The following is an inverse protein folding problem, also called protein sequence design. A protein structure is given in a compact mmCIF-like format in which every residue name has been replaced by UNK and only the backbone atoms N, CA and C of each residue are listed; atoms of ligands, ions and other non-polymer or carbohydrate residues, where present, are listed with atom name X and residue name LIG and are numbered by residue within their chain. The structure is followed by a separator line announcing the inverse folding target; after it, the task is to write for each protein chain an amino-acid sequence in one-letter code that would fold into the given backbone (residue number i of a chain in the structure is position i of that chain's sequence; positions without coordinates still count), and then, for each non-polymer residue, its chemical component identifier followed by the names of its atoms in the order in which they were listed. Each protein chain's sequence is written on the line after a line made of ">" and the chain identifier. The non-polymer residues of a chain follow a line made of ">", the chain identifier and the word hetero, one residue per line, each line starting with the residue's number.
data_IF_112970655427
#
_entry.id   IF_112970655427
#
_cell.length_a   1.000
_cell.length_b   1.000
_cell.length_c   1.000
_cell.angle_alpha   90.00
_cell.angle_beta   90.00
_cell.angle_gamma   90.00
#
_symmetry.space_group_name_H-M   'P 1'
#
loop_
_entity.id
_entity.type
_entity.pdbx_description
1 polymer ?
#
# COMPACT_ATOMS: atom_id res chain seq x y z
N UNK A 1 -10.59 42.70 -12.28
CA UNK A 1 -10.58 41.00 -12.78
C UNK A 1 -11.91 40.65 -11.56
N UNK A 2 -13.10 40.19 -11.71
CA UNK A 2 -14.21 39.94 -11.42
C UNK A 2 -14.09 38.64 -10.39
N UNK A 3 -14.00 39.15 -9.51
CA UNK A 3 -14.36 37.50 -8.46
C UNK A 3 -15.29 36.82 -9.14
N UNK A 4 -15.31 35.72 -9.10
CA UNK A 4 -16.46 34.83 -9.71
C UNK A 4 -16.92 34.50 -8.09
N UNK A 5 -17.86 34.51 -7.94
CA UNK A 5 -18.67 33.88 -6.79
C UNK A 5 -18.57 32.51 -6.63
N UNK A 6 -17.69 31.68 -6.13
CA UNK A 6 -17.48 30.51 -6.11
C UNK A 6 -19.31 30.04 -5.59
N UNK A 7 -20.02 28.96 -6.76
CA UNK A 7 -21.23 28.21 -6.27
C UNK A 7 -21.26 27.35 -5.35
N UNK A 8 -21.85 26.96 -4.19
CA UNK A 8 -21.81 26.28 -3.13
C UNK A 8 -21.33 24.73 -3.78
N UNK A 9 -21.52 24.40 -4.99
CA UNK A 9 -21.39 23.15 -5.28
C UNK A 9 -19.86 23.15 -5.65
N UNK A 10 -19.15 24.18 -5.92
CA UNK A 10 -17.49 24.32 -6.13
C UNK A 10 -16.92 24.34 -4.92
N UNK A 11 -17.38 25.27 -3.41
CA UNK A 11 -16.67 25.05 -2.57
C UNK A 11 -16.82 23.72 -2.00
N UNK A 12 -17.85 22.61 -1.97
CA UNK A 12 -18.06 22.07 -1.22
C UNK A 12 -16.75 20.76 -1.72
N UNK A 13 -16.94 20.85 -4.05
CA UNK A 13 -15.58 20.56 -4.12
C UNK A 13 -14.04 20.57 -3.79
N UNK A 14 -13.83 21.79 -3.62
CA UNK A 14 -12.49 22.33 -3.01
C UNK A 14 -12.62 22.05 -1.50
N UNK A 15 -13.54 22.14 -0.70
CA UNK A 15 -13.45 21.02 0.79
C UNK A 15 -13.09 19.34 1.08
N UNK A 16 -13.70 19.10 -0.34
CA UNK A 16 -13.64 17.42 -0.51
C UNK A 16 -12.50 17.11 -0.50
N UNK A 17 -11.63 18.06 -1.86
CA UNK A 17 -10.57 17.93 -2.50
C UNK A 17 -9.10 18.33 -0.94
N UNK A 18 -9.16 19.57 -0.36
CA UNK A 18 -8.61 19.39 0.64
C UNK A 18 -8.74 18.59 1.35
N UNK A 19 -10.24 18.11 2.13
CA UNK A 19 -9.82 16.73 2.63
C UNK A 19 -9.16 15.46 2.67
N UNK A 20 -9.14 15.06 1.17
CA UNK A 20 -8.55 13.92 0.10
C UNK A 20 -7.22 13.97 0.51
N UNK A 21 -6.51 15.33 0.66
CA UNK A 21 -5.10 15.89 0.51
C UNK A 21 -4.80 15.87 1.32
N UNK A 22 -5.26 15.98 2.44
CA UNK A 22 -4.79 16.07 4.14
C UNK A 22 -5.04 15.03 4.48
N UNK A 23 -6.13 13.78 4.33
CA UNK A 23 -6.01 12.30 4.30
C UNK A 23 -4.47 11.97 4.16
N UNK A 24 -4.38 11.93 2.41
CA UNK A 24 -3.23 11.30 1.44
C UNK A 24 -1.62 11.62 2.65
N UNK A 25 -1.42 12.48 2.76
CA UNK A 25 -0.31 13.63 3.65
C UNK A 25 -0.62 12.31 4.99
N UNK A 26 -1.77 12.39 5.20
CA UNK A 26 -1.73 11.76 7.06
C UNK A 26 -1.47 10.23 6.87
N UNK A 27 -1.71 9.81 5.73
CA UNK A 27 -1.59 8.37 5.70
C UNK A 27 0.30 8.15 4.83
N UNK A 28 1.05 8.80 3.91
CA UNK A 28 2.01 8.92 4.00
C UNK A 28 2.90 9.14 5.41
N UNK A 29 2.51 9.92 5.89
CA UNK A 29 3.03 10.16 7.38
C UNK A 29 2.35 8.80 8.33
N UNK A 30 1.68 8.50 8.25
CA UNK A 30 0.96 7.21 9.06
C UNK A 30 2.20 6.47 8.54
N UNK A 31 2.59 6.34 7.28
CA UNK A 31 3.25 4.41 7.04
C UNK A 31 4.61 5.01 7.14
N UNK A 32 5.02 6.25 6.92
CA UNK A 32 6.54 6.99 7.58
C UNK A 32 6.81 6.18 9.53
N UNK A 33 6.08 6.36 9.75
CA UNK A 33 5.89 6.79 11.57
C UNK A 33 5.64 4.76 11.83
N UNK A 34 5.35 3.71 10.84
CA UNK A 34 5.22 2.86 11.41
C UNK A 34 6.56 1.88 10.93
N UNK A 35 6.63 2.19 9.51
CA UNK A 35 7.89 1.91 8.83
C UNK A 35 9.14 2.21 9.71
N UNK A 36 9.41 3.71 10.55
CA UNK A 36 10.62 4.09 10.99
C UNK A 36 10.55 3.57 12.30
N UNK A 37 9.14 3.33 13.00
CA UNK A 37 9.55 2.62 14.05
C UNK A 37 9.81 1.37 14.15
N UNK A 38 9.56 0.80 13.01
CA UNK A 38 9.73 -0.68 13.15
C UNK A 38 11.88 -0.54 12.66
N UNK A 39 11.96 0.02 12.00
CA UNK A 39 13.31 0.32 11.53
C UNK A 39 14.24 0.37 12.84
N UNK A 40 13.53 1.38 13.53
CA UNK A 40 14.52 2.10 14.78
C UNK A 40 14.65 1.31 15.86
N UNK A 41 13.73 -0.13 16.38
CA UNK A 41 13.90 -0.87 16.83
C UNK A 41 13.70 -2.34 16.21
N UNK A 42 14.64 -2.57 15.33
CA UNK A 42 15.11 -3.74 14.72
C UNK A 42 16.23 -4.38 15.46
N UNK A 43 16.47 -5.54 16.11
CA UNK A 43 17.94 -5.83 16.81
C UNK A 43 18.86 -6.12 15.61
N UNK A 44 18.45 -6.73 14.77
CA UNK A 44 19.86 -7.47 14.36
C UNK A 44 21.10 -6.39 13.84
N UNK A 45 22.10 -6.37 13.76
CA UNK A 45 22.93 -5.92 13.16
C UNK A 45 22.92 -5.94 11.64
N UNK A 46 22.68 -4.93 11.16
CA UNK A 46 22.76 -5.01 9.59
C UNK A 46 24.05 -4.52 9.15
N UNK A 47 25.28 -5.82 8.68
CA UNK A 47 26.29 -5.54 7.98
C UNK A 47 26.01 -4.46 6.57
N UNK A 48 25.89 -3.45 6.53
CA UNK A 48 25.97 -2.21 5.39
C UNK A 48 25.12 -1.56 6.05
N UNK A 49 24.25 -1.47 6.87
CA UNK A 49 23.19 0.06 7.03
C UNK A 49 22.03 -0.54 6.85
N UNK A 50 21.28 0.32 7.03
CA UNK A 50 19.47 0.26 7.12
C UNK A 50 19.12 -0.28 5.18
N UNK A 51 18.77 -1.47 4.51
CA UNK A 51 18.78 -1.89 3.13
C UNK A 51 16.91 -2.29 3.37
N UNK A 52 16.65 -1.76 2.29
CA UNK A 52 14.74 -2.27 1.95
C UNK A 52 15.09 -3.65 1.63
N UNK A 53 16.12 -4.11 1.36
CA UNK A 53 15.93 -6.09 1.14
C UNK A 53 16.36 -6.60 1.79
N UNK A 54 16.56 -6.09 2.84
CA UNK A 54 16.95 -7.12 4.21
C UNK A 54 15.93 -7.42 5.29
N UNK A 55 14.75 -6.92 4.78
CA UNK A 55 13.38 -7.13 5.46
C UNK A 55 13.10 -8.39 6.46
N UNK A 56 13.84 -9.66 5.47
CA UNK A 56 13.92 -11.56 5.60
C UNK A 56 14.44 -11.67 7.60
N UNK A 57 15.28 -10.38 7.65
CA UNK A 57 16.07 -10.55 9.14
C UNK A 57 15.59 -9.83 10.10
N UNK A 58 14.53 -9.69 10.11
CA UNK A 58 13.94 -8.36 10.88
C UNK A 58 13.69 -9.29 12.61
N UNK A 59 14.28 -8.26 13.51
CA UNK A 59 14.25 -8.75 14.87
C UNK A 59 13.27 -7.62 15.64
N UNK A 60 12.50 -7.77 16.27
CA UNK A 60 11.09 -6.94 17.41
C UNK A 60 11.50 -7.28 18.28
N UNK A 61 11.14 -6.44 19.53
CA UNK A 61 10.80 -6.99 20.79
C UNK A 61 8.99 -7.36 20.36
N UNK A 62 8.62 -8.12 21.27
CA UNK A 62 6.98 -8.44 21.32
C UNK A 62 6.24 -7.59 21.24
N UNK A 63 6.20 -6.59 22.17
CA UNK A 63 5.53 -5.27 21.96
C UNK A 63 5.80 -4.04 20.94
N UNK A 64 6.96 -4.21 20.55
CA UNK A 64 6.99 -3.16 19.04
C UNK A 64 6.44 -4.12 17.80
N UNK A 65 6.39 -5.70 17.88
CA UNK A 65 5.96 -6.38 16.70
C UNK A 65 4.35 -6.33 16.93
N UNK A 66 3.86 -6.52 18.20
CA UNK A 66 2.19 -6.40 18.13
C UNK A 66 1.78 -4.88 17.68
N UNK A 67 2.69 -3.48 17.71
CA UNK A 67 2.31 -2.14 17.32
C UNK A 67 2.10 -2.23 16.49
N UNK A 68 3.46 -3.07 15.34
CA UNK A 68 3.68 -2.54 14.13
C UNK A 68 2.76 -3.80 13.01
N UNK A 69 2.50 -4.39 14.01
CA UNK A 69 1.37 -5.48 13.43
C UNK A 69 -0.10 -5.01 13.46
N UNK A 70 -0.26 -4.07 14.27
CA UNK A 70 -1.78 -3.56 14.49
C UNK A 70 -1.75 -2.59 13.66
N UNK A 71 -0.68 -1.31 13.30
CA UNK A 71 -0.32 -0.38 12.45
C UNK A 71 -0.74 -0.93 11.05
N UNK A 72 -0.20 -2.04 10.79
CA UNK A 72 0.38 -2.25 9.28
C UNK A 72 -1.27 -3.02 9.06
N UNK A 73 -2.17 -3.50 10.07
CA UNK A 73 -3.54 -3.92 9.52
C UNK A 73 -4.39 -3.21 9.67
N UNK A 74 -4.38 -1.46 10.53
CA UNK A 74 -5.06 -0.34 10.24
C UNK A 74 -5.09 -0.25 8.92
N UNK A 75 -3.88 0.51 8.31
CA UNK A 75 -3.29 0.89 7.42
C UNK A 75 -3.75 -0.02 5.97
N UNK A 76 -3.52 -1.65 6.11
CA UNK A 76 -3.27 -1.77 4.60
C UNK A 76 -4.90 -2.67 4.65
N UNK A 77 -5.85 -2.48 5.62
CA UNK A 77 -6.92 -3.13 5.89
C UNK A 77 -7.92 -1.86 6.50
N UNK A 78 -7.79 -1.67 7.29
CA UNK A 78 -9.15 -1.09 7.65
C UNK A 78 -9.23 0.25 7.85
N UNK A 79 -8.31 0.88 6.84
CA UNK A 79 -8.21 2.56 6.28
C UNK A 79 -9.10 2.30 4.63
N UNK A 80 -8.18 1.72 4.35
CA UNK A 80 -8.95 1.11 2.40
C UNK A 80 -10.49 0.85 2.80
N UNK A 81 -11.06 -0.26 3.55
CA UNK A 81 -12.23 -0.47 3.85
C UNK A 81 -13.21 0.50 4.69
N UNK A 82 -12.58 1.58 5.27
CA UNK A 82 -13.12 2.82 5.54
C UNK A 82 -13.17 3.64 3.97
N UNK A 83 -12.47 3.75 3.89
CA UNK A 83 -12.25 4.69 2.41
C UNK A 83 -13.24 4.07 1.62
N UNK A 84 -13.93 3.16 1.08
CA UNK A 84 -14.38 2.82 -0.07
C UNK A 84 -15.96 3.55 0.12
N UNK A 85 -16.12 4.08 2.08
CA UNK A 85 -17.60 4.31 1.95
C UNK A 85 -17.41 5.88 1.57
N UNK A 86 -16.03 6.45 1.13
CA UNK A 86 -16.39 7.74 0.92
C UNK A 86 -15.81 8.32 -0.40
N UNK A 87 -15.36 7.53 -1.02
CA UNK A 87 -14.52 7.20 -2.66
C UNK A 87 -15.77 7.76 -3.68
N UNK A 88 -15.75 7.74 -4.53
CA UNK A 88 -16.98 7.79 -5.64
C UNK A 88 -16.91 6.54 -6.29
N UNK A 89 -17.81 5.78 -7.34
CA UNK A 89 -18.54 4.95 -8.05
C UNK A 89 -17.07 4.48 -9.02
N UNK A 90 -16.46 6.04 -9.71
CA UNK A 90 -15.15 5.69 -10.42
C UNK A 90 -14.15 4.79 -9.74
N UNK A 91 -13.65 5.40 -8.63
CA UNK A 91 -12.80 5.03 -7.80
C UNK A 91 -12.93 4.05 -7.15
N UNK A 92 -14.02 3.62 -7.03
CA UNK A 92 -14.59 2.07 -6.27
C UNK A 92 -14.00 1.00 -7.28
N UNK A 93 -14.78 1.09 -8.64
CA UNK A 93 -14.29 0.51 -9.62
C UNK A 93 -13.03 0.42 -10.04
N UNK A 94 -12.03 1.19 -9.77
CA UNK A 94 -10.75 1.04 -10.21
C UNK A 94 -10.13 0.86 -9.03
N UNK A 95 -10.56 0.48 -7.92
CA UNK A 95 -10.02 -0.18 -6.95
C UNK A 95 -10.22 -1.63 -6.80
N UNK A 96 -11.68 -1.91 -7.07
CA UNK A 96 -12.16 -3.52 -7.36
C UNK A 96 -10.85 -4.32 -8.90
N UNK A 97 -11.05 -3.43 -9.67
CA UNK A 97 -10.05 -3.76 -10.40
C UNK A 97 -8.20 -3.86 -10.46
N UNK A 98 -7.98 -3.41 -9.91
CA UNK A 98 -6.58 -3.15 -9.14
C UNK A 98 -6.75 -4.54 -8.03
N UNK A 99 -7.75 -4.53 -7.14
CA UNK A 99 -7.67 -5.71 -6.42
C UNK A 99 -7.65 -6.96 -6.88
N UNK A 100 -8.59 -6.98 -8.16
CA UNK A 100 -8.93 -8.51 -8.98
C UNK A 100 -7.52 -8.65 -9.88
N UNK A 101 -6.73 -7.39 -9.97
CA UNK A 101 -5.19 -7.86 -10.66
C UNK A 101 -4.33 -8.42 -10.33
N UNK A 102 -4.14 -7.32 -8.69
CA UNK A 102 -3.16 -8.37 -7.48
C UNK A 102 -3.40 -9.36 -6.97
N UNK A 103 -5.26 -10.27 -7.14
CA UNK A 103 -5.83 -11.35 -6.79
C UNK A 103 -5.21 -12.39 -7.68
N UNK A 104 -5.39 -12.03 -9.33
CA UNK A 104 -4.47 -13.05 -10.43
C UNK A 104 -3.42 -12.73 -10.18
N UNK A 105 -2.42 -11.71 -10.19
CA UNK A 105 -1.10 -11.84 -9.89
C UNK A 105 -0.17 -12.67 -9.43
N UNK A 106 -1.22 -12.68 -7.84
CA UNK A 106 -0.81 -14.17 -6.68
C UNK A 106 -0.86 -15.78 -7.32
N UNK A 107 -2.75 -15.33 -7.87
CA UNK A 107 -2.93 -16.71 -7.80
C UNK A 107 -2.53 -17.77 -9.23
N UNK A 108 -2.11 -16.48 -9.94
CA UNK A 108 -1.75 -17.37 -11.16
C UNK A 108 0.17 -17.42 -11.18
N UNK A 109 0.55 -15.70 -10.73
CA UNK A 109 2.10 -15.63 -10.81
C UNK A 109 2.94 -16.29 -9.31
N UNK A 110 2.23 -16.85 -8.61
CA UNK A 110 2.71 -17.75 -7.60
C UNK A 110 3.35 -18.82 -7.58
N UNK A 111 2.02 -19.42 -8.20
CA UNK A 111 2.28 -20.87 -8.99
C UNK A 111 3.45 -21.04 -9.84
N UNK A 112 3.40 -20.19 -10.66
CA UNK A 112 4.27 -19.95 -12.54
C UNK A 112 6.12 -19.72 -11.51
N UNK A 113 6.10 -18.89 -10.79
CA UNK A 113 7.33 -18.18 -9.98
C UNK A 113 7.44 -19.93 -9.46
N UNK A 114 6.54 -20.35 -8.72
CA UNK A 114 7.36 -21.51 -7.65
C UNK A 114 7.62 -22.52 -8.57
N UNK A 115 7.46 -22.95 -9.94
CA UNK A 115 7.46 -24.40 -10.80
C UNK A 115 8.94 -23.29 -11.72
N UNK A 116 9.09 -21.92 -11.72
CA UNK A 116 9.92 -21.95 -12.43
C UNK A 116 11.46 -21.65 -11.56
N UNK A 117 11.01 -21.70 -10.29
CA UNK A 117 12.40 -22.05 -9.17
C UNK A 117 12.64 -23.23 -9.19
N UNK A 118 11.37 -23.94 -9.14
CA UNK A 118 11.41 -25.93 -9.01
C UNK A 118 12.56 -26.39 -10.75
N UNK A 119 12.28 -25.64 -11.36
CA UNK A 119 13.48 -25.89 -12.47
C UNK A 119 14.83 -25.23 -12.81
N UNK A 120 15.04 -24.51 -11.51
CA UNK A 120 16.33 -23.64 -11.72
C UNK A 120 16.63 -22.04 -12.24
N UNK A 121 15.11 -21.77 -12.92
CA UNK A 121 14.93 -20.47 -13.66
C UNK A 121 14.55 -19.31 -12.97
N UNK A 122 14.39 -19.44 -11.63
CA UNK A 122 14.04 -18.58 -10.72
C UNK A 122 14.53 -18.44 -9.51
N UNK A 123 14.52 -17.50 -8.28
CA UNK A 123 14.81 -17.40 -7.10
C UNK A 123 13.67 -18.28 -6.62
N UNK A 124 13.71 -18.59 -5.16
CA UNK A 124 12.37 -19.00 -4.48
C UNK A 124 11.84 -18.08 -4.22
N UNK A 125 10.49 -18.20 -4.22
CA UNK A 125 9.66 -17.38 -3.95
C UNK A 125 9.65 -16.62 -2.31
N UNK A 126 9.85 -15.34 -2.21
CA UNK A 126 9.67 -15.05 -1.00
C UNK A 126 8.71 -14.23 -0.12
N UNK A 127 8.16 -14.04 0.95
CA UNK A 127 7.14 -13.81 1.63
C UNK A 127 6.82 -12.07 1.09
N UNK A 128 7.94 -11.52 1.41
CA UNK A 128 8.04 -10.35 0.65
C UNK A 128 7.67 -10.08 -0.89
N UNK A 129 8.34 -11.57 -1.50
CA UNK A 129 8.03 -11.35 -3.12
C UNK A 129 6.47 -11.54 -3.32
N UNK A 130 5.66 -12.43 -2.37
CA UNK A 130 4.41 -12.51 -2.57
C UNK A 130 3.66 -11.17 -2.17
N UNK A 131 3.89 -10.52 -0.89
CA UNK A 131 3.31 -9.32 -0.75
C UNK A 131 3.71 -8.15 -2.10
N UNK A 132 4.47 -8.23 -2.30
CA UNK A 132 4.57 -7.09 -3.78
C UNK A 132 4.18 -7.99 -4.60
N UNK A 133 3.76 -8.65 -4.76
CA UNK A 133 3.46 -9.40 -6.01
C UNK A 133 1.87 -9.10 -6.18
N UNK A 134 0.97 -9.31 -5.02
CA UNK A 134 -0.42 -9.40 -4.71
C UNK A 134 -0.07 -7.54 -4.85
N UNK A 135 0.03 -6.77 -3.63
CA UNK A 135 0.12 -5.26 -3.18
C UNK A 135 0.57 -4.62 -4.59
N UNK A 136 1.79 -4.46 -4.94
CA UNK A 136 2.32 -4.10 -5.61
C UNK A 136 1.77 -3.70 -7.11
N UNK A 137 1.08 -5.06 -7.71
CA UNK A 137 0.59 -5.00 -9.10
C UNK A 137 -1.28 -4.60 -8.65
N UNK A 138 -1.44 -4.60 -7.77
CA UNK A 138 -2.91 -3.91 -7.03
C UNK A 138 -2.34 -2.52 -7.26
N UNK A 139 -1.68 -1.73 -6.74
CA UNK A 139 -1.32 -0.47 -6.52
C UNK A 139 -1.34 0.00 -8.15
N UNK A 140 -0.03 -0.58 -9.20
CA UNK A 140 0.40 -0.08 -10.12
C UNK A 140 -1.09 -0.65 -11.48
N UNK A 141 -1.59 -1.22 -10.98
CA UNK A 141 -2.94 -1.47 -11.98
C UNK A 141 -3.91 -0.28 -11.67
N UNK A 142 -4.19 0.10 -10.22
CA UNK A 142 -4.94 1.30 -9.71
C UNK A 142 -4.19 2.66 -10.12
N UNK A 143 -2.74 3.17 -10.36
CA UNK A 143 -2.42 4.31 -10.91
C UNK A 143 -2.60 4.53 -12.10
N UNK A 144 -2.70 3.30 -12.75
CA UNK A 144 -2.57 2.97 -14.41
C UNK A 144 -4.09 3.40 -14.77
N UNK A 145 -5.13 2.57 -14.06
CA UNK A 145 -6.43 3.42 -14.25
C UNK A 145 -6.81 4.61 -13.89
N UNK A 146 -6.41 4.95 -12.87
CA UNK A 146 -6.91 6.45 -12.53
C UNK A 146 -6.00 7.57 -13.60
N UNK A 147 -5.10 7.12 -14.16
CA UNK A 147 -4.22 8.16 -15.30
C UNK A 147 -4.85 7.84 -16.41
N UNK A 148 -5.26 6.80 -16.99
CA UNK A 148 -5.89 6.13 -17.85
C UNK A 148 -7.55 7.10 -18.71
N UNK A 149 -8.30 6.99 -17.11
CA UNK A 149 -9.83 7.07 -17.09
C UNK A 149 -9.94 8.49 -16.63
#
# INVERSE_FOLDING_TARGET
>A
MATREMGPGELATLARKRYQRRLYIGLIIFGAVIGSLIGAFDTHPHEGGPSLWHITGLQLSPAIAIIGAIGLLIGLIGLPLYMFRTIDELAARRNLRGLAAGWLAVLGGYPAWFVLSAGGLAPAPTALGLFLLGYGVTLVTFIILKWRD
#
